data_IF_026006836995
#
_entry.id   IF_026006836995
#
_cell.length_a   1.000
_cell.length_b   1.000
_cell.length_c   1.000
_cell.angle_alpha   90.00
_cell.angle_beta   90.00
_cell.angle_gamma   90.00
#
_symmetry.space_group_name_H-M   'P 1'
#
loop_
_entity.id
_entity.type
_entity.pdbx_description
1 polymer ?
#
# COMPACT_ATOMS: atom_id res chain seq x y z
N UNK A 1 -4.04 11.04 -15.89
CA UNK A 1 -4.41 10.53 -15.25
C UNK A 1 -3.47 10.52 -13.66
N UNK A 2 -3.37 11.40 -12.06
CA UNK A 2 -2.67 11.12 -11.28
C UNK A 2 -2.19 9.57 -10.52
N UNK A 3 -0.93 9.04 -10.74
CA UNK A 3 -0.33 7.71 -10.43
C UNK A 3 -0.16 7.88 -8.76
N UNK A 4 -0.79 7.01 -8.09
CA UNK A 4 -0.08 6.87 -6.79
C UNK A 4 0.79 5.13 -7.16
N UNK A 5 2.08 5.38 -6.17
CA UNK A 5 2.24 3.81 -6.57
C UNK A 5 2.73 3.76 -4.76
N UNK A 6 2.92 2.43 -4.89
CA UNK A 6 3.19 1.69 -3.80
C UNK A 6 3.32 0.08 -3.45
N UNK A 7 4.88 0.30 -3.17
CA UNK A 7 5.60 -0.76 -3.27
C UNK A 7 6.02 -1.24 -2.31
N UNK A 8 5.99 -2.87 -2.17
CA UNK A 8 6.02 -3.78 -0.78
C UNK A 8 7.33 -4.71 -1.31
N UNK A 9 7.50 -5.19 -0.20
CA UNK A 9 8.11 -6.35 -0.27
C UNK A 9 7.62 -7.51 -0.43
N UNK A 10 8.24 -8.51 -0.75
CA UNK A 10 7.63 -9.64 -1.07
C UNK A 10 7.62 -10.50 -0.29
N UNK A 11 6.17 -11.29 0.47
CA UNK A 11 5.70 -11.96 1.90
C UNK A 11 6.06 -13.15 1.39
N UNK A 12 6.13 -14.10 2.95
CA UNK A 12 5.26 -15.72 2.63
C UNK A 12 4.25 -15.39 3.32
N UNK A 13 2.98 -15.97 2.85
CA UNK A 13 1.50 -16.08 2.64
C UNK A 13 1.20 -16.26 4.22
N UNK A 14 1.67 -16.78 4.94
CA UNK A 14 1.94 -17.41 6.49
C UNK A 14 1.68 -16.15 7.66
N UNK A 15 2.41 -14.75 7.34
CA UNK A 15 3.15 -14.56 8.18
C UNK A 15 2.73 -12.66 8.27
N UNK A 16 1.74 -12.25 7.35
CA UNK A 16 0.75 -11.09 7.29
C UNK A 16 -0.44 -10.83 7.82
N UNK A 17 -1.12 -10.48 8.89
CA UNK A 17 -2.15 -10.05 9.08
C UNK A 17 -2.86 -8.39 8.93
N UNK A 18 -1.57 -7.50 9.15
CA UNK A 18 -2.33 -6.01 9.23
C UNK A 18 -1.12 -5.21 8.11
N UNK A 19 -1.68 -3.98 7.72
CA UNK A 19 -0.84 -3.54 7.02
C UNK A 19 0.55 -2.89 7.64
N UNK A 20 0.71 -2.98 9.33
CA UNK A 20 1.84 -2.25 9.76
C UNK A 20 2.90 -3.11 9.66
N UNK A 21 2.86 -4.78 9.44
CA UNK A 21 3.30 -5.88 9.31
C UNK A 21 4.00 -5.60 7.71
N UNK A 22 3.87 -4.99 6.65
CA UNK A 22 4.82 -4.92 5.14
C UNK A 22 5.61 -3.58 5.40
N UNK A 23 6.39 -4.08 4.99
CA UNK A 23 7.75 -3.37 4.71
C UNK A 23 7.31 -2.69 3.27
N UNK A 24 7.04 -1.05 3.97
CA UNK A 24 6.57 -0.47 2.33
C UNK A 24 8.36 0.29 2.03
N UNK A 25 8.42 0.33 0.83
CA UNK A 25 10.25 0.40 0.58
C UNK A 25 9.43 1.72 -0.70
N UNK A 26 8.78 1.77 -1.52
CA UNK A 26 8.18 3.03 -2.28
C UNK A 26 7.03 2.91 -2.36
N UNK A 27 6.49 4.52 -1.84
CA UNK A 27 5.45 4.82 -1.65
C UNK A 27 5.16 6.38 -2.29
N UNK A 28 5.14 6.58 -3.62
CA UNK A 28 4.73 8.41 -4.23
C UNK A 28 3.42 8.70 -4.85
N UNK A 29 3.04 9.87 -5.04
CA UNK A 29 2.05 9.95 -5.87
C UNK A 29 3.13 11.12 -7.17
N UNK A 30 2.92 10.43 -7.91
CA UNK A 30 3.47 10.77 -9.41
C UNK A 30 5.12 11.59 -8.69
N UNK A 31 6.36 10.99 -8.16
CA UNK A 31 7.35 11.08 -7.94
C UNK A 31 7.33 12.35 -6.68
N UNK A 32 6.31 12.65 -6.03
CA UNK A 32 6.15 13.29 -4.87
C UNK A 32 5.90 12.43 -3.42
N UNK A 33 6.45 13.19 -2.42
CA UNK A 33 6.78 12.15 -1.12
C UNK A 33 5.19 12.04 -0.38
N UNK A 34 5.06 11.21 0.04
CA UNK A 34 3.49 10.58 0.53
C UNK A 34 4.05 10.91 2.00
N UNK A 35 2.95 11.30 2.70
CA UNK A 35 2.95 11.02 4.68
C UNK A 35 1.90 9.74 4.50
N UNK A 36 2.80 9.21 5.64
CA UNK A 36 1.58 8.21 6.26
C UNK A 36 1.20 8.50 7.29
N UNK A 37 -0.29 8.07 8.00
CA UNK A 37 -0.59 8.66 8.90
C UNK A 37 -1.85 6.92 9.97
N UNK A 38 -1.51 6.85 11.16
CA UNK A 38 -2.49 6.01 11.39
C UNK A 38 -3.68 6.49 12.03
N UNK A 39 -4.81 6.29 11.38
CA UNK A 39 -5.58 7.07 12.03
C UNK A 39 -6.32 6.32 12.93
N UNK A 40 -6.01 5.06 13.42
CA UNK A 40 -6.68 3.93 14.32
C UNK A 40 -6.15 2.80 14.11
N UNK A 41 -6.00 2.00 15.09
CA UNK A 41 -5.41 0.32 14.93
C UNK A 41 -5.59 -0.21 13.46
N UNK A 42 -6.60 0.02 13.09
CA UNK A 42 -6.53 -0.68 11.61
C UNK A 42 -6.87 -0.31 10.39
N UNK A 43 -6.68 1.24 10.67
CA UNK A 43 -6.60 2.40 9.41
C UNK A 43 -5.78 3.07 9.32
N UNK A 44 -5.43 3.28 8.09
CA UNK A 44 -3.84 4.65 7.41
C UNK A 44 -4.12 5.06 6.57
N UNK A 45 -3.71 6.38 6.68
CA UNK A 45 -3.92 7.23 5.37
C UNK A 45 -2.75 7.80 5.27
N UNK A 46 -2.57 7.55 3.37
CA UNK A 46 -1.49 7.82 2.90
C UNK A 46 -1.97 9.23 1.90
N UNK A 47 -1.52 10.24 2.08
CA UNK A 47 -1.68 11.69 2.03
C UNK A 47 -0.53 12.60 1.18
N UNK A 48 -0.62 13.02 -0.11
CA UNK A 48 0.06 13.36 -1.16
C UNK A 48 0.07 15.15 -0.78
N UNK A 49 0.98 15.33 -0.27
CA UNK A 49 1.49 16.90 0.11
C UNK A 49 0.72 18.21 -1.04
N UNK A 50 1.10 17.63 -2.40
CA UNK A 50 1.08 18.31 -3.46
C UNK A 50 -0.03 18.19 -4.07
N UNK A 51 -0.94 17.25 -3.78
CA UNK A 51 -2.41 16.77 -4.85
C UNK A 51 -3.35 16.78 -3.82
N UNK A 52 -2.93 16.83 -2.60
CA UNK A 52 -4.24 16.88 -1.64
C UNK A 52 -4.97 15.45 -1.66
N UNK A 53 -4.90 14.44 -2.13
CA UNK A 53 -5.13 13.14 -2.82
C UNK A 53 -5.07 12.34 -1.07
N UNK A 54 -5.99 11.40 -0.95
CA UNK A 54 -5.59 10.49 0.32
C UNK A 54 -5.97 9.36 -0.30
N UNK A 55 -5.16 8.32 0.25
CA UNK A 55 -5.99 6.64 0.25
C UNK A 55 -6.23 6.30 1.66
N UNK A 56 -7.00 6.17 1.97
CA UNK A 56 -7.19 4.98 2.77
C UNK A 56 -7.09 3.40 2.61
N UNK A 57 -5.96 3.18 4.00
CA UNK A 57 -6.21 1.81 3.91
C UNK A 57 -6.57 1.28 4.92
N UNK A 58 -7.38 -0.11 4.98
CA UNK A 58 -8.26 -0.30 6.52
C UNK A 58 -8.19 -1.81 6.45
N UNK A 59 -6.86 -2.55 7.45
CA UNK A 59 -7.20 -3.73 7.67
C UNK A 59 -8.88 -4.56 7.68
N UNK A 60 -8.77 -5.41 6.54
CA UNK A 60 -9.76 -6.17 6.93
C UNK A 60 -10.00 -7.46 7.70
N UNK A 61 -11.10 -7.78 8.90
CA UNK A 61 -10.88 -8.94 9.22
C UNK A 61 -10.47 -10.84 8.27
N UNK A 62 -10.55 -10.20 6.99
CA UNK A 62 -9.88 -11.30 5.87
C UNK A 62 -8.52 -11.61 5.69
N UNK A 63 -8.38 -10.22 6.06
CA UNK A 63 -6.76 -10.58 5.80
C UNK A 63 -6.55 -9.64 4.14
N UNK A 64 -7.46 -9.92 3.19
CA UNK A 64 -7.24 -9.92 2.02
C UNK A 64 -7.37 -8.29 1.27
N UNK A 65 -6.29 -7.60 1.54
CA UNK A 65 -5.68 -6.15 1.44
C UNK A 65 -4.83 -5.93 0.24
N UNK A 66 -5.66 -5.27 -1.29
CA UNK A 66 -4.90 -5.72 -2.32
C UNK A 66 -3.27 -5.87 -2.09
N UNK A 67 -3.08 -5.02 -1.30
CA UNK A 67 -1.25 -4.41 -0.99
C UNK A 67 -0.99 -5.61 -0.33
N UNK A 68 -1.93 -6.70 0.52
CA UNK A 68 -1.15 -7.65 1.31
C UNK A 68 -1.21 -8.57 0.18
N UNK A 69 -2.07 -8.86 -0.64
CA UNK A 69 -2.20 -9.82 -2.09
C UNK A 69 -1.04 -9.65 -2.88
N UNK A 70 -0.58 -8.36 -3.26
CA UNK A 70 0.13 -8.11 -3.82
C UNK A 70 1.48 -8.57 -3.18
N UNK A 71 2.26 -8.27 -1.97
CA UNK A 71 3.31 -8.91 -1.21
C UNK A 71 3.13 -10.27 -1.25
N UNK A 72 2.28 -11.06 -1.60
CA UNK A 72 2.14 -12.73 -0.92
C UNK A 72 2.39 -13.01 -2.72
N UNK A 73 1.98 -12.39 -3.74
CA UNK A 73 1.55 -13.56 -5.18
C UNK A 73 3.12 -12.68 -5.88
N UNK A 74 3.42 -11.00 -5.27
CA UNK A 74 4.20 -10.56 -6.97
C UNK A 74 3.65 -9.94 -7.58
N UNK A 75 1.97 -9.83 -7.75
CA UNK A 75 1.09 -9.69 -8.68
C UNK A 75 0.67 -8.10 -8.88
N UNK A 76 0.66 -7.15 -9.80
CA UNK A 76 0.74 -5.52 -9.91
C UNK A 76 -0.54 -5.68 -9.88
N UNK A 77 -1.23 -4.76 -8.82
CA UNK A 77 -2.73 -4.30 -8.78
C UNK A 77 -2.87 -2.79 -8.95
N UNK A 78 -3.74 -2.49 -9.31
CA UNK A 78 -4.67 -1.38 -9.52
C UNK A 78 -5.29 -0.88 -7.88
N UNK A 79 -5.13 -0.19 -6.97
CA UNK A 79 -5.59 0.00 -5.88
C UNK A 79 -6.39 1.43 -5.79
N UNK A 80 -7.75 1.30 -6.07
CA UNK A 80 -8.87 2.29 -6.52
C UNK A 80 -9.54 3.02 -5.17
N UNK A 81 -9.10 3.80 -4.95
CA UNK A 81 -9.85 5.33 -4.38
C UNK A 81 -9.31 7.13 -4.78
N UNK A 82 -8.89 6.89 -5.58
CA UNK A 82 -8.63 6.95 -6.96
C UNK A 82 -7.54 6.72 -7.95
N UNK A 83 -7.25 5.48 -8.16
CA UNK A 83 -6.12 4.51 -9.07
C UNK A 83 -4.88 5.15 -8.51
N UNK A 84 -4.18 4.36 -7.59
CA UNK A 84 -3.31 3.76 -6.89
C UNK A 84 -3.29 2.69 -7.69
N UNK A 85 -1.31 2.54 -7.93
CA UNK A 85 -0.52 1.04 -8.00
C UNK A 85 0.26 0.56 -6.93
N UNK A 86 -0.05 -1.02 -6.72
CA UNK A 86 0.80 -1.99 -6.17
C UNK A 86 1.76 -2.31 -7.19
N UNK A 87 2.63 -2.68 -6.27
CA UNK A 87 3.98 -3.65 -7.04
C UNK A 87 4.62 -4.01 -5.63
N UNK A 88 5.34 -5.45 -6.65
CA UNK A 88 6.18 -6.22 -5.40
C UNK A 88 7.61 -6.52 -5.76
N UNK A 89 8.81 -6.05 -5.00
CA UNK A 89 10.14 -6.20 -5.26
C UNK A 89 10.74 -7.65 -4.48
N UNK A 90 10.95 -8.22 -5.17
CA UNK A 90 11.89 -9.85 -4.68
C UNK A 90 13.39 -8.95 -3.72
N UNK A 91 13.15 -9.30 -2.83
CA UNK A 91 14.67 -9.49 -2.24
C UNK A 91 15.53 -10.16 -2.79
N UNK A 92 16.62 -9.50 -3.53
CA UNK A 92 17.64 -10.66 -3.68
C UNK A 92 18.62 -11.41 -3.15
#
# INVERSE_FOLDING_TARGET
MKKFTISVEKVHQSTVKNFEELELFHFDCNNYGINMERLNPVTWALKCKRCKRQIIVKDNAFGNLPIMQTAVDGKERLFNHELAKETVRLKE
#
